data_IF_153696321220
#
_entry.id   IF_153696321220
#
_cell.length_a   1.000
_cell.length_b   1.000
_cell.length_c   1.000
_cell.angle_alpha   90.00
_cell.angle_beta   90.00
_cell.angle_gamma   90.00
#
_symmetry.space_group_name_H-M   'P 1'
#
loop_
_entity.id
_entity.type
_entity.pdbx_description
1 polymer ?
#
# COMPACT_ATOMS: atom_id res chain seq x y z
N UNK A 1 11.94 -38.75 -51.42
CA UNK A 1 12.95 -38.25 -50.36
C UNK A 1 12.21 -37.58 -49.20
N UNK A 2 10.94 -37.27 -48.69
CA UNK A 2 10.21 -36.77 -48.24
C UNK A 2 10.46 -36.61 -46.32
N UNK A 3 10.56 -35.27 -45.86
CA UNK A 3 10.01 -34.99 -44.13
C UNK A 3 11.43 -34.01 -43.71
N UNK A 4 11.11 -32.58 -43.27
CA UNK A 4 12.57 -32.19 -42.83
C UNK A 4 11.44 -30.69 -42.62
N UNK A 5 10.31 -30.49 -42.48
CA UNK A 5 9.83 -28.98 -42.53
C UNK A 5 8.60 -28.75 -40.81
N UNK A 6 8.85 -29.28 -40.11
CA UNK A 6 8.12 -29.82 -39.18
C UNK A 6 8.07 -29.07 -37.58
N UNK A 7 9.57 -29.42 -37.06
CA UNK A 7 10.28 -28.65 -35.85
C UNK A 7 9.64 -26.74 -36.11
N UNK A 8 10.05 -25.89 -37.10
CA UNK A 8 10.63 -24.68 -36.82
C UNK A 8 8.86 -23.89 -36.66
N UNK A 9 7.81 -24.60 -37.09
CA UNK A 9 6.29 -23.88 -36.67
C UNK A 9 5.83 -24.22 -35.33
N UNK A 10 6.07 -25.64 -34.58
CA UNK A 10 5.41 -25.63 -33.60
C UNK A 10 5.66 -24.84 -32.38
N UNK A 11 7.49 -24.62 -32.39
CA UNK A 11 8.27 -23.41 -32.11
C UNK A 11 7.46 -22.10 -31.54
N UNK A 12 7.05 -21.68 -32.94
CA UNK A 12 6.66 -20.17 -33.27
C UNK A 12 5.19 -20.73 -32.64
N UNK A 13 3.86 -21.07 -33.20
CA UNK A 13 2.79 -21.26 -31.89
C UNK A 13 2.76 -21.60 -31.22
N UNK A 14 3.70 -22.71 -30.35
CA UNK A 14 3.76 -22.60 -29.00
C UNK A 14 4.66 -20.97 -27.72
N UNK A 15 4.93 -20.52 -28.55
CA UNK A 15 5.34 -19.20 -28.23
C UNK A 15 4.03 -18.55 -28.67
N UNK A 16 3.20 -18.03 -29.69
CA UNK A 16 2.16 -17.52 -29.57
C UNK A 16 1.26 -17.50 -28.63
N UNK A 17 1.23 -19.49 -28.42
CA UNK A 17 0.30 -19.48 -27.25
C UNK A 17 0.33 -19.39 -25.90
N UNK A 18 1.43 -19.35 -25.36
CA UNK A 18 1.97 -18.69 -24.51
C UNK A 18 1.96 -17.68 -24.21
N UNK A 19 1.97 -16.56 -25.03
CA UNK A 19 1.91 -15.11 -24.90
C UNK A 19 0.38 -14.86 -24.10
N UNK A 20 -0.71 -15.55 -24.60
CA UNK A 20 -2.06 -15.21 -24.39
C UNK A 20 -2.55 -16.07 -23.24
N UNK A 21 -1.81 -17.05 -22.90
CA UNK A 21 -2.26 -18.00 -21.16
C UNK A 21 -1.19 -17.04 -20.20
N UNK A 22 0.08 -16.32 -20.50
CA UNK A 22 1.35 -15.75 -19.65
C UNK A 22 0.24 -14.17 -19.40
N UNK A 23 -0.74 -13.94 -20.16
CA UNK A 23 -1.43 -12.30 -19.69
C UNK A 23 -2.73 -12.92 -19.10
N UNK A 24 -3.33 -13.98 -19.26
CA UNK A 24 -4.29 -14.67 -18.86
C UNK A 24 -4.09 -14.91 -17.63
N UNK A 25 -2.85 -15.30 -17.09
CA UNK A 25 -2.61 -15.51 -15.25
C UNK A 25 -2.28 -13.87 -15.14
N UNK A 26 -1.46 -13.31 -15.44
CA UNK A 26 -1.17 -11.78 -15.10
C UNK A 26 -2.54 -10.82 -15.03
N UNK A 27 -3.31 -11.19 -15.80
CA UNK A 27 -4.81 -10.17 -15.55
C UNK A 27 -5.33 -10.65 -14.27
N UNK A 28 -5.33 -12.39 -14.31
CA UNK A 28 -5.96 -12.77 -12.95
C UNK A 28 -5.46 -13.02 -11.59
N UNK A 29 -4.51 -12.50 -11.48
CA UNK A 29 -3.10 -11.68 -10.41
C UNK A 29 -3.69 -10.22 -10.59
N UNK A 30 -4.07 -9.72 -11.03
CA UNK A 30 -4.23 -8.18 -10.74
C UNK A 30 -5.67 -8.07 -10.53
N UNK A 31 -6.68 -8.74 -10.86
CA UNK A 31 -7.88 -8.57 -10.57
C UNK A 31 -8.04 -9.26 -9.31
N UNK A 32 -7.21 -10.54 -8.65
CA UNK A 32 -7.01 -10.95 -7.34
C UNK A 32 -6.84 -9.61 -6.73
N UNK A 33 -5.40 -8.94 -6.68
CA UNK A 33 -5.12 -8.28 -5.38
C UNK A 33 -6.36 -6.77 -5.85
N UNK A 34 -6.65 -6.44 -6.85
CA UNK A 34 -7.66 -5.20 -6.93
C UNK A 34 -8.80 -5.53 -5.77
N UNK A 35 -9.26 -7.11 -5.85
CA UNK A 35 -10.49 -7.46 -5.34
C UNK A 35 -9.74 -7.23 -3.54
N UNK A 36 -8.81 -8.05 -3.52
CA UNK A 36 -8.33 -7.56 -2.36
C UNK A 36 -7.97 -6.16 -1.21
N UNK A 37 -7.10 -5.46 -2.31
CA UNK A 37 -7.45 -3.99 -1.95
C UNK A 37 -8.99 -3.72 -1.82
N UNK A 38 -9.51 -3.44 -2.65
CA UNK A 38 -11.23 -3.40 -2.32
C UNK A 38 -11.51 -3.75 -0.93
N UNK A 39 -11.50 -5.13 -0.18
CA UNK A 39 -11.72 -5.16 0.88
C UNK A 39 -10.94 -5.23 2.05
N UNK A 40 -9.52 -4.56 1.95
CA UNK A 40 -8.63 -4.19 2.95
C UNK A 40 -9.18 -2.55 3.09
N UNK A 41 -9.41 -1.59 2.33
CA UNK A 41 -9.75 -0.52 2.31
C UNK A 41 -11.03 -0.28 2.67
N UNK A 42 -12.01 -0.71 1.92
CA UNK A 42 -13.30 -0.65 2.86
C UNK A 42 -13.58 -0.95 4.23
N UNK A 43 -13.14 -2.28 4.79
CA UNK A 43 -12.40 -2.30 6.35
C UNK A 43 -11.72 -1.38 7.10
N UNK A 44 -10.65 -0.88 6.44
CA UNK A 44 -9.77 -0.02 7.14
C UNK A 44 -10.45 1.68 7.23
N UNK A 45 -11.75 2.11 6.40
CA UNK A 45 -12.27 3.00 6.23
C UNK A 45 -13.46 2.98 6.83
N UNK A 46 -14.04 1.70 7.49
CA UNK A 46 -15.14 1.44 8.26
C UNK A 46 -16.71 1.82 7.49
N UNK A 47 -16.23 1.62 5.72
CA UNK A 47 -17.54 1.60 5.02
C UNK A 47 -18.15 0.48 4.70
N UNK A 48 -19.25 0.46 4.63
CA UNK A 48 -20.79 -0.25 4.46
C UNK A 48 -20.12 -1.07 2.67
N UNK A 49 -19.64 -2.18 3.22
CA UNK A 49 -19.68 -2.84 2.38
C UNK A 49 -20.37 -3.05 0.88
N UNK A 50 -21.92 -3.17 1.49
CA UNK A 50 -22.71 -2.99 0.86
C UNK A 50 -23.15 -2.15 -0.57
N UNK A 51 -22.51 -0.64 0.08
CA UNK A 51 -22.92 0.45 -0.69
C UNK A 51 -21.53 -0.08 -2.06
N UNK A 52 -20.31 -1.07 -1.53
CA UNK A 52 -19.39 -1.00 -2.60
C UNK A 52 -19.05 -2.08 -3.57
N UNK A 53 -20.36 -2.42 -3.56
CA UNK A 53 -20.19 -3.75 -3.94
C UNK A 53 -19.92 -3.72 -5.70
N UNK A 54 -20.74 -2.72 -6.22
CA UNK A 54 -20.18 -2.26 -7.63
C UNK A 54 -19.12 -1.10 -7.69
N UNK A 55 -17.88 -0.62 -7.13
CA UNK A 55 -16.88 -0.04 -7.32
C UNK A 55 -16.15 0.00 -8.57
N UNK A 56 -16.03 0.96 -9.07
CA UNK A 56 -15.28 0.50 -10.65
C UNK A 56 -13.49 0.07 -10.04
N UNK A 57 -13.09 -0.08 -11.28
CA UNK A 57 -11.14 -0.16 -10.70
C UNK A 57 -10.56 0.77 -10.28
N UNK A 58 -11.02 2.49 -11.73
CA UNK A 58 -10.45 3.73 -10.85
C UNK A 58 -10.60 4.04 -9.44
N UNK A 59 -12.13 4.08 -9.22
CA UNK A 59 -12.39 4.33 -7.38
C UNK A 59 -11.37 3.12 -6.91
N UNK A 60 -11.30 2.23 -7.00
CA UNK A 60 -10.77 1.35 -5.79
C UNK A 60 -9.36 1.39 -5.88
N UNK A 61 -8.65 2.06 -6.81
CA UNK A 61 -7.22 2.54 -6.88
C UNK A 61 -7.45 4.18 -6.17
N UNK A 62 -7.93 5.22 -6.53
CA UNK A 62 -8.23 6.50 -5.91
C UNK A 62 -8.20 6.47 -4.14
N UNK A 63 -9.55 5.96 -4.07
CA UNK A 63 -9.47 5.49 -2.46
C UNK A 63 -8.30 4.53 -1.51
N UNK A 64 -7.63 3.68 -2.45
CA UNK A 64 -6.43 3.32 -1.43
C UNK A 64 -5.39 4.37 -1.56
N UNK A 65 -5.12 5.31 -3.19
CA UNK A 65 -4.32 6.23 -2.84
C UNK A 65 -4.55 7.25 -2.04
N UNK A 66 -5.49 7.95 -1.70
CA UNK A 66 -5.78 8.34 -0.82
C UNK A 66 -6.10 7.92 0.97
N UNK A 67 -6.09 6.56 0.54
CA UNK A 67 -5.91 6.14 2.20
C UNK A 67 -4.60 6.47 2.79
N UNK A 68 -3.29 5.75 1.89
CA UNK A 68 -2.35 5.58 1.82
C UNK A 68 -1.31 7.00 1.87
N UNK A 69 -1.86 8.03 1.70
CA UNK A 69 -1.54 9.55 1.87
C UNK A 69 -1.81 9.78 2.90
N UNK A 70 -3.20 9.81 3.48
CA UNK A 70 -4.05 9.48 4.75
C UNK A 70 -2.84 9.01 5.84
N UNK A 71 -2.48 7.87 5.90
CA UNK A 71 -1.29 7.01 6.65
C UNK A 71 -0.18 7.68 7.23
N UNK A 72 0.28 7.93 5.90
CA UNK A 72 2.01 8.54 5.54
C UNK A 72 1.69 10.06 6.55
N UNK A 73 0.40 10.82 6.28
CA UNK A 73 0.34 11.90 6.80
C UNK A 73 0.06 11.89 8.52
N UNK A 74 -0.69 10.80 8.55
CA UNK A 74 -0.89 10.54 10.38
C UNK A 74 0.54 10.09 11.44
N UNK A 75 1.63 9.57 10.12
CA UNK A 75 2.94 8.70 11.04
C UNK A 75 3.42 10.17 10.78
N UNK A 76 3.43 10.59 10.13
CA UNK A 76 4.30 12.39 10.02
C UNK A 76 3.73 12.94 11.39
N UNK A 77 2.90 13.19 11.54
CA UNK A 77 2.43 13.93 12.69
C UNK A 77 2.65 13.27 14.14
N UNK A 78 2.36 12.22 14.10
CA UNK A 78 2.88 11.53 15.40
C UNK A 78 4.20 11.57 15.36
N UNK A 79 5.11 11.24 14.41
CA UNK A 79 6.47 11.32 15.05
C UNK A 79 6.83 12.53 15.58
N UNK A 80 5.91 13.99 14.92
CA UNK A 80 6.63 15.13 14.80
C UNK A 80 5.89 15.34 16.65
N UNK A 81 5.12 15.06 17.40
CA UNK A 81 4.54 15.06 18.44
C UNK A 81 5.10 14.21 19.16
N UNK A 82 5.80 13.25 18.76
CA UNK A 82 6.51 12.36 19.98
C UNK A 82 7.88 13.63 20.24
N UNK A 83 8.00 13.79 18.97
CA UNK A 83 9.61 14.69 19.46
C UNK A 83 9.57 15.97 20.22
N UNK A 84 8.11 16.66 20.19
CA UNK A 84 7.91 17.66 20.65
C UNK A 84 7.77 17.52 22.04
N UNK A 85 7.10 16.00 22.30
CA UNK A 85 6.58 15.77 23.70
C UNK A 85 7.76 15.61 24.45
N UNK A 86 8.75 14.94 23.73
CA UNK A 86 10.39 14.86 24.60
C UNK A 86 10.93 15.86 24.64
N UNK A 87 10.90 16.97 23.51
CA UNK A 87 11.57 18.18 23.76
C UNK A 87 11.20 19.02 24.76
N UNK A 88 9.87 18.92 25.23
CA UNK A 88 9.26 19.61 26.16
C UNK A 88 9.22 19.19 27.89
N UNK A 89 9.04 17.67 27.77
CA UNK A 89 9.67 17.04 29.13
C UNK A 89 10.83 17.26 29.36
N UNK A 90 11.50 17.83 28.03
CA UNK A 90 13.34 17.92 28.70
C UNK A 90 13.60 18.99 29.21
N UNK A 91 12.94 20.16 28.62
CA UNK A 91 13.12 21.58 28.68
C UNK A 91 12.91 21.63 30.01
N UNK A 92 11.70 21.02 30.96
CA UNK A 92 11.26 21.04 31.56
C UNK A 92 11.58 20.84 32.82
N UNK A 93 12.09 19.86 32.54
CA UNK A 93 12.52 18.69 33.62
C UNK A 93 14.18 19.64 34.07
N UNK A 94 14.95 20.31 33.01
CA UNK A 94 15.96 20.82 33.03
C UNK A 94 15.45 22.09 33.98
N UNK A 95 14.69 23.07 33.54
CA UNK A 95 14.53 24.35 34.07
C UNK A 95 13.82 23.72 35.41
N UNK A 96 13.22 22.75 36.08
CA UNK A 96 12.38 22.88 37.18
C UNK A 96 13.69 22.51 37.95
N UNK A 97 14.73 21.93 37.71
CA UNK A 97 16.07 21.34 38.07
C UNK A 97 17.12 22.68 38.56
N UNK A 98 17.42 23.53 37.90
CA UNK A 98 18.06 24.53 37.94
C UNK A 98 17.32 25.66 39.09
N UNK A 99 15.91 25.66 39.12
CA UNK A 99 15.28 26.40 39.90
C UNK A 99 15.43 26.12 41.50
N UNK A 100 15.07 24.69 41.42
CA UNK A 100 15.40 23.56 43.00
C UNK A 100 16.84 23.80 43.32
N UNK A 101 17.87 23.91 42.29
CA UNK A 101 19.53 24.29 42.94
C UNK A 101 19.19 25.18 43.38
N UNK A 102 19.17 26.29 42.69
CA UNK A 102 19.57 27.97 43.36
C UNK A 102 18.78 27.92 44.48
N UNK A 103 17.69 27.06 45.08
CA UNK A 103 16.55 27.68 46.09
C UNK A 103 17.51 26.61 47.44
N UNK A 104 18.77 25.81 46.93
CA UNK A 104 19.40 24.66 47.91
C UNK A 104 20.65 25.22 48.63
N UNK A 105 20.76 26.33 47.41
CA UNK A 105 22.07 26.85 47.65
C UNK A 105 22.31 28.41 48.44
#
# INVERSE_FOLDING_TARGET
MPAEKTASSKASEARRSNKPLMEKRRRARINHSLTELKTLILNAVKKDNSKHSKLEKADILEMTVKYLQNLQRQQLTASADSDTSSLTSTKFSAGYGECANEVTR
#
